data_IF_748886556352
#
_entry.id   IF_748886556352
#
_cell.length_a   1.000
_cell.length_b   1.000
_cell.length_c   1.000
_cell.angle_alpha   90.00
_cell.angle_beta   90.00
_cell.angle_gamma   90.00
#
_symmetry.space_group_name_H-M   'P 1'
#
loop_
_entity.id
_entity.type
_entity.pdbx_description
1 polymer ?
#
# COMPACT_ATOMS: atom_id res chain seq x y z
N UNK A 1 -7.03 6.47 -8.95
CA UNK A 1 -7.05 6.27 -10.41
C UNK A 1 -8.20 5.56 -10.71
N UNK A 2 -9.00 5.85 -11.38
CA UNK A 2 -10.35 5.06 -11.97
C UNK A 2 -11.30 4.73 -12.79
N UNK A 3 -11.82 3.24 -13.73
CA UNK A 3 -11.79 3.53 -14.75
C UNK A 3 -14.06 3.53 -14.45
N UNK A 4 -14.03 4.31 -15.93
CA UNK A 4 -15.70 4.40 -15.68
C UNK A 4 -16.48 3.96 -15.21
N UNK A 5 -16.70 2.59 -15.83
CA UNK A 5 -17.29 0.65 -15.12
C UNK A 5 -17.21 0.61 -13.92
N UNK A 6 -16.39 1.28 -13.09
CA UNK A 6 -16.71 1.36 -11.53
C UNK A 6 -17.01 2.79 -10.53
N UNK A 7 -17.43 3.82 -11.63
CA UNK A 7 -18.23 4.71 -10.98
C UNK A 7 -18.68 4.62 -9.62
N UNK A 8 -20.13 3.32 -9.85
CA UNK A 8 -20.85 3.01 -8.47
C UNK A 8 -19.78 3.06 -7.07
N UNK A 9 -18.11 2.85 -7.19
CA UNK A 9 -17.45 2.66 -5.92
C UNK A 9 -16.75 3.91 -5.48
N UNK A 10 -16.91 5.12 -6.24
CA UNK A 10 -16.08 6.00 -5.85
C UNK A 10 -17.11 6.79 -4.89
N UNK A 11 -18.56 7.12 -4.76
CA UNK A 11 -18.99 7.75 -3.49
C UNK A 11 -18.34 7.39 -1.88
N UNK A 12 -18.46 6.07 -1.84
CA UNK A 12 -17.80 5.79 -0.34
C UNK A 12 -16.33 6.00 -0.20
N UNK A 13 -15.70 5.59 -1.01
CA UNK A 13 -14.29 5.30 -1.07
C UNK A 13 -13.67 7.52 -0.64
N UNK A 14 -14.49 8.04 -1.76
CA UNK A 14 -14.60 9.36 -1.15
C UNK A 14 -14.97 9.49 0.00
N UNK A 15 -16.12 9.11 1.07
CA UNK A 15 -16.29 9.68 1.66
C UNK A 15 -15.49 9.12 2.94
N UNK A 16 -14.97 8.15 2.62
CA UNK A 16 -14.07 7.63 3.54
C UNK A 16 -12.34 7.79 3.48
N UNK A 17 -11.59 8.60 2.89
CA UNK A 17 -10.99 9.83 2.27
C UNK A 17 -10.96 10.85 3.30
N UNK A 18 -11.96 11.26 3.68
CA UNK A 18 -12.29 12.49 4.31
C UNK A 18 -11.65 12.52 5.90
N UNK A 19 -10.48 13.67 5.86
CA UNK A 19 -11.09 14.71 5.73
C UNK A 19 -9.74 15.19 4.43
N UNK A 20 -9.01 14.50 4.01
CA UNK A 20 -8.08 14.23 2.89
C UNK A 20 -9.31 14.69 1.64
N UNK A 21 -8.75 15.55 0.75
CA UNK A 21 -9.52 15.97 -0.40
C UNK A 21 -9.22 14.93 -1.67
N UNK A 22 -9.49 13.71 -1.86
CA UNK A 22 -9.36 13.40 -2.72
C UNK A 22 -9.68 14.09 -4.36
N UNK A 23 -8.72 13.58 -5.28
CA UNK A 23 -8.79 14.04 -7.00
C UNK A 23 -9.19 12.68 -7.67
N UNK A 24 -10.44 12.72 -8.31
CA UNK A 24 -10.63 11.72 -9.22
C UNK A 24 -9.60 11.78 -10.37
N UNK A 25 -9.18 10.43 -10.58
CA UNK A 25 -8.26 10.51 -12.02
C UNK A 25 -9.14 9.87 -12.74
N UNK A 26 -10.10 9.64 -14.34
CA UNK A 26 -10.66 9.14 -14.56
C UNK A 26 -9.27 8.29 -16.17
N UNK A 27 -9.43 7.24 -16.11
CA UNK A 27 -9.06 6.84 -17.50
C UNK A 27 -9.73 7.58 -18.75
N UNK A 28 -8.81 7.94 -19.38
CA UNK A 28 -8.74 8.54 -20.47
C UNK A 28 -8.89 8.20 -21.50
N UNK A 29 -8.77 6.62 -22.18
CA UNK A 29 -9.51 5.63 -22.85
C UNK A 29 -10.14 4.65 -22.40
N UNK A 30 -11.11 4.60 -21.77
CA UNK A 30 -11.81 3.77 -21.33
C UNK A 30 -12.34 2.85 -22.15
N UNK A 31 -12.76 2.98 -23.30
CA UNK A 31 -12.95 2.08 -24.49
C UNK A 31 -11.77 1.27 -24.99
N UNK A 32 -10.60 1.98 -24.97
CA UNK A 32 -9.30 1.28 -25.36
C UNK A 32 -9.11 0.08 -24.97
N UNK A 33 -7.80 -0.37 -25.16
CA UNK A 33 -7.24 -1.57 -24.61
C UNK A 33 -7.15 -1.16 -23.28
N UNK A 34 -7.61 -2.36 -22.42
CA UNK A 34 -6.76 -2.33 -21.11
C UNK A 34 -5.88 -2.16 -20.48
N UNK A 35 -5.46 -0.95 -19.80
CA UNK A 35 -3.96 -0.62 -19.38
C UNK A 35 -4.31 0.43 -18.58
N UNK A 36 -3.88 -0.22 -17.09
CA UNK A 36 -3.78 0.43 -15.45
C UNK A 36 -2.64 1.40 -16.34
N UNK A 37 -1.50 1.58 -16.44
CA UNK A 37 -0.56 2.81 -16.90
C UNK A 37 -1.20 3.73 -17.68
N UNK A 38 -1.53 3.69 -18.12
CA UNK A 38 -2.70 5.06 -19.14
C UNK A 38 -3.11 5.95 -18.22
N UNK A 39 -4.31 5.07 -17.15
CA UNK A 39 -4.90 6.23 -15.91
C UNK A 39 -4.03 6.50 -14.80
N UNK A 40 -2.43 5.73 -14.65
CA UNK A 40 -1.54 5.83 -13.50
C UNK A 40 -0.66 6.99 -13.98
N UNK A 41 -0.02 6.60 -15.31
CA UNK A 41 0.53 8.09 -15.90
C UNK A 41 0.00 9.81 -15.58
N UNK A 42 -1.57 9.48 -15.67
CA UNK A 42 -2.66 10.99 -15.60
C UNK A 42 -2.26 10.76 -13.68
N UNK A 43 -2.52 9.89 -13.00
CA UNK A 43 -2.47 9.77 -11.33
C UNK A 43 -1.18 10.67 -11.04
N UNK A 44 -0.27 9.89 -11.23
CA UNK A 44 1.20 10.30 -10.67
C UNK A 44 1.66 12.07 -11.17
N UNK A 45 1.44 12.17 -12.28
CA UNK A 45 1.45 13.39 -12.83
C UNK A 45 0.58 14.68 -12.01
N UNK A 46 -0.06 14.34 -11.51
CA UNK A 46 -1.41 15.32 -10.87
C UNK A 46 -0.69 15.59 -9.33
N UNK A 47 0.33 15.61 -8.88
CA UNK A 47 0.65 15.84 -7.70
C UNK A 47 0.24 17.75 -7.74
N UNK A 48 -0.20 17.83 -6.48
CA UNK A 48 -0.75 19.05 -6.06
C UNK A 48 0.48 19.70 -5.51
N UNK A 49 0.31 21.07 -6.09
CA UNK A 49 1.45 22.18 -5.72
C UNK A 49 1.19 22.24 -4.13
N UNK A 50 2.98 22.50 -3.59
CA UNK A 50 3.00 22.23 -2.25
C UNK A 50 2.62 21.12 -1.48
N UNK A 51 2.08 20.11 -2.35
CA UNK A 51 2.04 18.75 -1.64
C UNK A 51 3.04 17.88 -1.01
N UNK A 52 3.38 17.63 0.01
CA UNK A 52 4.44 16.95 1.02
C UNK A 52 4.78 15.14 0.18
N UNK A 53 3.74 14.56 0.04
CA UNK A 53 3.45 13.64 -0.15
C UNK A 53 2.54 13.14 -1.05
N UNK A 54 2.18 12.47 -2.29
CA UNK A 54 1.58 12.03 -3.17
C UNK A 54 1.34 10.79 -2.89
N UNK A 55 -0.57 10.06 -2.90
CA UNK A 55 -1.01 9.05 -2.54
C UNK A 55 -1.45 9.07 -3.82
N UNK A 56 -1.66 7.78 -4.68
CA UNK A 56 -2.35 6.84 -5.62
C UNK A 56 -3.31 6.00 -4.80
N UNK A 57 -4.85 5.85 -4.77
CA UNK A 57 -5.10 4.61 -4.34
C UNK A 57 -6.01 4.35 -6.07
N UNK A 58 -5.81 3.31 -6.13
CA UNK A 58 -6.90 2.67 -7.22
C UNK A 58 -8.73 2.74 -6.64
N UNK A 59 -9.89 2.28 -7.53
CA UNK A 59 -11.04 2.63 -7.51
C UNK A 59 -11.72 1.29 -6.59
N UNK A 60 -11.51 0.26 -6.77
CA UNK A 60 -11.48 -0.42 -6.18
C UNK A 60 -11.14 -1.18 -4.79
N UNK A 61 -10.51 -0.47 -3.98
CA UNK A 61 -10.47 -0.26 -2.83
C UNK A 61 -11.06 -0.04 -1.94
N UNK A 62 -11.36 -0.44 -0.46
CA UNK A 62 -11.50 -0.51 0.68
C UNK A 62 -10.78 0.00 1.54
N UNK A 63 -10.82 1.37 2.52
CA UNK A 63 -9.98 1.44 3.48
C UNK A 63 -10.40 1.15 5.00
N UNK A 64 -9.19 1.18 5.76
CA UNK A 64 -9.35 0.97 7.34
C UNK A 64 -10.13 2.52 8.12
N UNK A 65 -10.83 1.51 8.95
CA UNK A 65 -11.44 3.08 9.57
C UNK A 65 -10.19 4.26 10.38
N UNK A 66 -10.47 5.55 10.14
CA UNK A 66 -9.37 6.43 10.67
C UNK A 66 -8.60 6.30 9.56
N UNK A 67 -8.70 6.30 8.34
CA UNK A 67 -7.62 5.89 7.12
C UNK A 67 -6.90 7.90 6.88
N UNK A 68 -7.12 8.45 6.99
CA UNK A 68 -6.93 9.96 7.25
C UNK A 68 -5.54 10.17 8.10
N UNK A 69 -6.20 9.32 9.24
CA UNK A 69 -5.08 9.91 10.60
C UNK A 69 -3.58 8.87 10.89
N UNK A 70 -4.52 7.33 10.68
CA UNK A 70 -3.16 6.77 9.93
C UNK A 70 -2.15 6.69 9.17
N UNK A 71 -3.24 7.21 7.66
CA UNK A 71 -2.03 7.93 7.25
C UNK A 71 -1.16 8.93 7.12
N UNK A 72 -1.58 10.26 7.79
CA UNK A 72 -0.72 11.02 8.64
C UNK A 72 0.44 10.28 9.43
N UNK A 73 0.23 9.33 10.15
CA UNK A 73 0.91 8.19 11.44
C UNK A 73 2.52 8.04 10.37
N UNK A 74 1.92 6.88 8.97
CA UNK A 74 2.42 6.65 8.37
C UNK A 74 3.79 7.76 7.72
N UNK A 75 3.35 8.86 7.36
CA UNK A 75 3.72 10.13 6.94
C UNK A 75 4.68 10.51 7.27
N UNK A 76 4.71 10.79 9.05
CA UNK A 76 5.51 11.34 9.85
C UNK A 76 6.58 9.78 10.30
N UNK A 77 6.33 8.86 10.22
CA UNK A 77 6.78 7.94 10.43
C UNK A 77 8.26 7.63 9.89
N UNK A 78 7.65 7.25 8.24
CA UNK A 78 8.53 7.31 6.94
C UNK A 78 8.64 8.33 5.97
N UNK A 79 9.04 9.74 6.18
CA UNK A 79 8.94 10.70 5.41
C UNK A 79 9.87 10.79 4.05
N UNK A 80 10.83 9.64 3.55
CA UNK A 80 11.53 9.41 2.66
C UNK A 80 11.22 7.80 1.74
N UNK A 81 9.92 7.12 2.53
CA UNK A 81 9.95 5.84 2.08
C UNK A 81 9.09 6.12 0.91
N UNK A 82 9.29 4.97 0.05
CA UNK A 82 7.87 4.49 -0.82
C UNK A 82 6.66 3.67 0.00
N UNK A 83 5.50 4.11 0.61
CA UNK A 83 5.14 2.95 1.35
C UNK A 83 3.72 2.28 0.34
N UNK A 84 3.86 1.13 0.22
CA UNK A 84 2.67 0.29 -0.03
C UNK A 84 1.28 0.08 1.40
N UNK A 85 0.44 0.72 1.08
CA UNK A 85 -0.88 0.61 1.74
C UNK A 85 -1.53 -0.92 2.13
N UNK A 86 -0.73 -1.59 1.33
CA UNK A 86 -1.45 -3.03 1.29
C UNK A 86 -0.05 -3.84 0.16
N UNK A 87 -0.57 -5.01 1.11
CA UNK A 87 0.05 -6.47 -0.02
C UNK A 87 -0.62 -7.33 0.04
N UNK A 88 -0.84 -8.19 -1.31
CA UNK A 88 -1.42 -9.23 -1.16
C UNK A 88 -1.04 -10.59 -0.95
N UNK A 89 -2.13 -11.32 0.06
CA UNK A 89 -1.81 -12.20 0.81
C UNK A 89 -1.24 -13.35 -0.01
N UNK A 90 -1.51 -14.02 -1.32
CA UNK A 90 -0.95 -14.61 -2.54
C UNK A 90 0.68 -14.20 -3.01
N UNK A 91 1.00 -12.77 -2.61
CA UNK A 91 2.68 -12.37 -3.42
C UNK A 91 3.55 -13.26 -2.53
N UNK A 92 4.40 -13.81 -3.08
CA UNK A 92 5.32 -14.83 -2.91
C UNK A 92 6.19 -14.60 -1.56
N UNK A 93 6.86 -13.59 -1.75
CA UNK A 93 8.15 -13.03 -0.65
C UNK A 93 7.36 -11.74 0.18
N UNK A 94 6.30 -10.89 -0.46
CA UNK A 94 5.82 -9.96 0.05
C UNK A 94 5.35 -9.62 0.97
N UNK A 95 3.84 -11.49 1.24
CA UNK A 95 3.15 -11.45 2.16
C UNK A 95 4.03 -12.05 3.08
N UNK A 96 4.79 -12.94 2.68
CA UNK A 96 5.60 -13.46 4.26
C UNK A 96 6.55 -12.50 4.88
N UNK A 97 7.50 -11.89 4.53
CA UNK A 97 7.48 -10.43 5.13
C UNK A 97 6.46 -9.49 5.87
N UNK A 98 5.66 -9.58 5.15
CA UNK A 98 4.40 -8.60 5.99
C UNK A 98 4.27 -9.50 7.22
N UNK A 99 3.91 -10.77 7.02
CA UNK A 99 3.56 -11.82 8.68
C UNK A 99 4.48 -11.66 9.24
N UNK A 100 5.89 -11.73 9.05
CA UNK A 100 6.97 -11.67 9.88
C UNK A 100 6.84 -10.01 10.88
N UNK A 101 6.54 -8.99 10.15
CA UNK A 101 6.97 -8.15 10.59
C UNK A 101 5.62 -7.83 11.56
N UNK A 102 4.43 -8.64 11.41
CA UNK A 102 3.12 -8.56 11.67
C UNK A 102 3.45 -9.27 13.62
N UNK A 103 4.07 -10.15 13.18
CA UNK A 103 4.30 -11.21 14.19
C UNK A 103 5.02 -11.02 15.59
N UNK A 104 6.30 -9.86 14.81
CA UNK A 104 7.05 -9.05 15.67
C UNK A 104 6.37 -7.77 15.79
N UNK A 105 5.31 -7.36 16.06
CA UNK A 105 4.86 -6.12 16.01
C UNK A 105 5.50 -5.06 15.28
N UNK A 106 6.21 -5.15 14.05
CA UNK A 106 7.08 -4.24 13.61
C UNK A 106 6.14 -3.02 12.87
N UNK A 107 5.99 -2.19 13.05
CA UNK A 107 4.91 -1.21 11.85
C UNK A 107 4.88 -1.25 10.41
N UNK A 108 6.17 -1.67 9.93
CA UNK A 108 6.79 -1.51 8.48
C UNK A 108 7.16 -3.33 7.94
N UNK A 109 6.99 -3.31 7.11
CA UNK A 109 7.92 -4.43 6.68
C UNK A 109 8.84 -4.23 5.11
N UNK A 110 10.18 -4.17 4.63
CA UNK A 110 10.42 -4.03 3.49
C UNK A 110 10.14 -4.77 3.05
N UNK A 111 9.60 -4.40 1.59
CA UNK A 111 8.81 -5.42 0.46
C UNK A 111 10.04 -6.15 -0.37
N UNK A 112 10.09 -6.87 -1.26
CA UNK A 112 10.91 -7.38 -2.06
C UNK A 112 11.63 -6.41 -3.32
N UNK A 113 12.52 -6.21 -3.74
CA UNK A 113 13.11 -6.01 -4.78
C UNK A 113 12.65 -6.38 -6.38
N UNK A 114 12.40 -7.17 -5.95
CA UNK A 114 12.26 -9.27 -7.13
C UNK A 114 11.11 -8.97 -7.92
N UNK A 115 9.82 -8.59 -6.44
CA UNK A 115 8.44 -8.43 -7.21
C UNK A 115 7.82 -7.10 -7.38
N UNK A 116 6.71 -7.25 -7.99
CA UNK A 116 6.21 -6.21 -8.42
C UNK A 116 5.41 -5.06 -7.07
N UNK A 117 5.54 -4.17 -7.32
CA UNK A 117 4.87 -2.76 -6.42
C UNK A 117 3.04 -3.21 -6.16
N UNK A 118 2.76 -3.13 -4.79
CA UNK A 118 1.43 -3.38 -4.72
C UNK A 118 0.59 -1.65 -4.90
N UNK A 119 0.27 -1.73 -6.24
CA UNK A 119 -0.38 -0.56 -6.61
C UNK A 119 -1.54 -0.09 -6.16
N UNK A 120 -2.51 -1.09 -5.40
CA UNK A 120 -3.64 -0.65 -4.85
C UNK A 120 -4.07 0.80 -4.24
N UNK A 121 -2.87 0.92 -3.09
CA UNK A 121 -2.60 2.06 -2.18
C UNK A 121 -1.03 2.79 -2.00
N UNK A 122 -0.45 3.53 -3.04
CA UNK A 122 0.78 3.36 -3.23
C UNK A 122 1.57 5.30 -2.75
N UNK A 123 2.06 5.45 -1.78
CA UNK A 123 2.35 6.92 -1.46
C UNK A 123 3.55 6.95 -1.40
N UNK A 124 4.34 8.53 -2.30
CA UNK A 124 5.56 8.80 -2.21
C UNK A 124 5.36 10.11 -2.00
N UNK A 125 6.73 10.32 -1.52
CA UNK A 125 7.26 12.01 -1.38
C UNK A 125 7.05 12.76 -2.84
N UNK A 126 6.37 13.59 -2.08
CA UNK A 126 6.12 14.36 -3.57
C UNK A 126 7.10 14.87 -4.60
N UNK A 127 8.56 14.89 -4.08
CA UNK A 127 9.96 14.85 -5.37
C UNK A 127 9.59 14.06 -6.15
N UNK A 128 9.62 12.81 -5.53
CA UNK A 128 9.76 11.51 -5.46
C UNK A 128 8.58 10.70 -6.68
N UNK A 129 7.06 11.16 -6.34
CA UNK A 129 6.35 10.89 -7.39
C UNK A 129 6.15 11.89 -8.46
N UNK A 130 6.79 13.29 -8.80
CA UNK A 130 6.83 13.71 -9.76
C UNK A 130 8.24 13.01 -10.65
N UNK A 131 9.45 12.46 -10.15
CA UNK A 131 10.10 11.86 -10.77
C UNK A 131 9.54 10.64 -11.77
N UNK A 132 8.71 9.76 -10.56
CA UNK A 132 7.88 8.66 -11.17
C UNK A 132 7.32 9.11 -12.34
N UNK A 133 6.24 10.29 -12.41
CA UNK A 133 5.27 10.76 -13.49
C UNK A 133 6.18 10.76 -14.33
N UNK A 134 7.06 11.44 -14.46
CA UNK A 134 8.08 11.76 -15.76
C UNK A 134 8.62 10.31 -16.52
N UNK A 135 9.33 9.83 -15.44
CA UNK A 135 9.67 7.90 -16.09
C UNK A 135 8.61 6.87 -16.38
N UNK A 136 7.93 7.27 -16.06
CA UNK A 136 6.17 6.52 -16.45
C UNK A 136 5.55 7.29 -17.58
N UNK A 137 6.18 8.55 -18.01
CA UNK A 137 5.66 9.26 -19.56
C UNK A 137 6.30 8.09 -20.73
N UNK A 138 7.50 7.78 -20.39
CA UNK A 138 8.40 7.67 -22.07
C UNK A 138 7.90 6.37 -22.24
N UNK A 139 6.93 5.42 -21.39
CA UNK A 139 6.14 4.31 -21.55
C UNK A 139 5.11 4.38 -23.13
N UNK A 140 5.09 3.44 -23.52
CA UNK A 140 3.77 3.36 -24.12
C UNK A 140 2.39 3.33 -23.45
N UNK A 141 1.24 3.83 -23.88
CA UNK A 141 0.10 3.55 -22.90
C UNK A 141 -0.43 2.20 -23.20
N UNK A 142 0.06 1.28 -23.93
CA UNK A 142 -0.79 -0.33 -23.99
C UNK A 142 0.04 -1.03 -22.98
N UNK A 143 1.05 -0.64 -22.18
CA UNK A 143 1.45 -1.29 -21.12
C UNK A 143 0.95 -1.56 -19.99
N UNK A 144 0.83 -3.02 -19.84
CA UNK A 144 -0.31 -2.77 -18.89
C UNK A 144 0.26 -2.91 -17.59
N UNK A 145 1.89 -3.01 -17.09
CA UNK A 145 2.48 -3.81 -15.87
C UNK A 145 2.84 -2.28 -14.98
N UNK A 146 2.46 -1.59 -14.46
CA UNK A 146 2.88 -0.46 -14.08
C UNK A 146 3.41 -0.49 -13.09
N UNK A 147 3.16 -1.28 -12.10
CA UNK A 147 3.23 -1.95 -10.84
C UNK A 147 5.11 -2.36 -11.30
N UNK A 148 5.23 -2.87 -12.33
CA UNK A 148 6.55 -3.58 -13.02
C UNK A 148 7.39 -2.04 -12.65
N UNK A 149 6.93 -1.34 -13.29
CA UNK A 149 7.63 -0.08 -13.91
C UNK A 149 7.91 0.84 -12.50
N UNK A 150 7.17 1.01 -11.34
CA UNK A 150 7.15 1.46 -10.30
C UNK A 150 8.71 0.98 -9.59
N UNK A 151 8.24 -0.49 -9.63
CA UNK A 151 9.63 -1.33 -8.82
C UNK A 151 10.70 -0.88 -9.52
N UNK A 152 10.98 -0.80 -10.95
CA UNK A 152 12.42 -0.71 -11.44
C UNK A 152 12.11 0.39 -11.01
N UNK A 153 11.65 1.73 -11.09
CA UNK A 153 11.99 3.19 -10.89
C UNK A 153 12.22 3.32 -9.27
N UNK A 154 11.99 2.38 -8.58
CA UNK A 154 12.36 2.32 -6.74
C UNK A 154 13.58 1.90 -6.56
N UNK A 155 13.93 0.65 -7.41
CA UNK A 155 14.98 0.33 -7.49
C UNK A 155 16.25 1.00 -8.25
N UNK A 156 16.00 1.72 -9.10
CA UNK A 156 16.58 2.09 -9.94
C UNK A 156 17.31 3.13 -8.97
N UNK A 157 16.72 4.17 -8.11
CA UNK A 157 16.93 5.02 -7.15
C UNK A 157 17.50 4.48 -5.69
N UNK A 158 17.40 3.86 -5.16
CA UNK A 158 17.82 2.76 -4.08
C UNK A 158 16.64 3.25 -2.99
N UNK A 159 15.60 3.42 -3.67
CA UNK A 159 14.26 4.07 -2.84
C UNK A 159 13.93 2.85 -1.79
N UNK A 160 13.96 2.24 -0.93
CA UNK A 160 13.11 1.01 -0.09
C UNK A 160 11.51 1.10 -0.51
N UNK A 161 10.94 0.06 -0.65
CA UNK A 161 9.52 -0.03 -0.47
C UNK A 161 8.91 -0.70 0.54
N UNK A 162 8.20 0.51 1.35
CA UNK A 162 7.80 -0.39 3.08
C UNK A 162 6.33 -0.81 2.51
N UNK A 163 5.66 -1.35 3.44
CA UNK A 163 4.41 -1.91 3.23
C UNK A 163 4.25 -0.95 4.97
N UNK A 164 3.09 -0.75 5.29
CA UNK A 164 2.40 -0.36 6.14
C UNK A 164 1.74 -1.62 7.31
N UNK A 165 2.33 -2.06 8.41
CA UNK A 165 1.34 -2.85 8.85
C UNK A 165 0.62 -2.65 10.34
N UNK A 166 -0.83 -2.77 10.81
CA UNK A 166 -1.18 -3.10 10.00
C UNK A 166 -1.39 -2.32 8.35
N UNK A 167 -2.22 -2.81 7.07
CA UNK A 167 -2.43 -1.92 5.78
C UNK A 167 -3.43 -1.53 6.09
N UNK A 168 -3.63 -0.32 5.66
CA UNK A 168 -4.52 0.56 5.53
C UNK A 168 -5.48 0.43 4.06
N UNK A 169 -5.39 -0.20 2.77
CA UNK A 169 -6.03 -0.97 1.88
C UNK A 169 -6.48 -1.94 2.01
N UNK A 170 -7.72 -3.03 1.56
CA UNK A 170 -7.84 -3.73 0.92
C UNK A 170 -8.50 -3.63 -0.09
N UNK A 171 -8.66 -5.11 -0.89
CA UNK A 171 -9.39 -5.15 -2.37
C UNK A 171 -10.65 -5.45 -1.90
N UNK A 172 -11.50 -4.28 -2.37
CA UNK A 172 -12.82 -4.37 -1.84
C UNK A 172 -13.51 -5.76 -3.23
N UNK A 173 -14.68 -6.44 -2.78
CA UNK A 173 -15.26 -7.64 -3.45
C UNK A 173 -15.76 -7.39 -4.80
N UNK A 174 -15.16 -6.05 -6.11
CA UNK A 174 -15.27 -6.17 -7.10
C UNK A 174 -14.40 -6.84 -7.86
N UNK A 175 -14.99 -7.67 -9.30
CA UNK A 175 -14.40 -8.11 -10.20
C UNK A 175 -13.11 -7.30 -10.95
N UNK A 176 -11.89 -8.02 -10.36
CA UNK A 176 -10.55 -7.24 -11.79
C UNK A 176 -11.08 -6.83 -13.04
N UNK A 177 -10.77 -5.74 -13.29
CA UNK A 177 -10.87 -5.29 -15.03
C UNK A 177 -9.52 -5.68 -15.41
N UNK A 178 -8.49 -6.45 -14.77
CA UNK A 178 -7.57 -6.71 -15.58
C UNK A 178 -7.02 -8.53 -15.83
N UNK A 179 -8.59 -8.84 -15.70
CA UNK A 179 -8.72 -10.23 -16.17
C UNK A 179 -8.38 -11.62 -14.88
N UNK A 180 -8.01 -11.38 -13.60
CA UNK A 180 -7.21 -11.93 -12.40
C UNK A 180 -8.20 -12.81 -11.95
N UNK A 181 -8.51 -14.28 -11.65
CA UNK A 181 -9.99 -14.48 -11.02
C UNK A 181 -9.56 -14.96 -9.60
N UNK A 182 -10.42 -14.19 -8.57
CA UNK A 182 -10.42 -13.97 -7.58
C UNK A 182 -10.71 -13.01 -6.91
N UNK A 183 -10.57 -13.21 -5.50
CA UNK A 183 -10.57 -11.90 -4.32
C UNK A 183 -9.39 -12.16 -3.98
N UNK A 184 -8.45 -11.00 -3.62
CA UNK A 184 -7.48 -11.03 -3.13
C UNK A 184 -6.80 -9.89 -2.31
N UNK A 185 -6.77 -10.77 -1.14
CA UNK A 185 -7.29 -10.08 0.09
C UNK A 185 -5.88 -9.26 0.60
N UNK A 186 -6.17 -8.04 1.41
CA UNK A 186 -4.55 -7.87 2.17
C UNK A 186 -4.33 -8.72 3.21
N UNK A 187 -3.08 -8.77 2.74
CA UNK A 187 -2.22 -9.71 4.05
C UNK A 187 -2.63 -10.17 5.58
N UNK A 188 -2.33 -8.30 5.89
CA UNK A 188 -3.19 -8.22 7.51
C UNK A 188 -3.53 -6.84 7.38
N UNK A 189 -5.52 -6.65 7.29
CA UNK A 189 -5.54 -5.85 7.04
C UNK A 189 -5.68 -4.89 8.32
N UNK A 190 -6.60 -3.62 8.39
CA UNK A 190 -6.88 -2.64 9.64
C UNK A 190 -7.97 -2.23 10.27
N UNK A 191 -9.06 -3.04 9.52
CA UNK A 191 -10.73 -2.82 9.25
C UNK A 191 -11.15 -4.31 10.26
N UNK A 192 -11.77 -3.65 11.36
CA UNK A 192 -12.52 -4.43 12.27
C UNK A 192 -14.11 -4.84 12.12
N UNK A 193 -14.63 -5.52 11.91
CA UNK A 193 -14.56 -7.06 12.62
C UNK A 193 -15.67 -7.78 11.50
N UNK A 194 -15.14 -8.91 11.31
CA UNK A 194 -16.55 -10.34 11.35
C UNK A 194 -15.83 -11.26 11.77
N UNK A 195 -15.25 -11.68 13.32
CA UNK A 195 -15.03 -12.33 14.32
C UNK A 195 -16.99 -12.43 14.33
N UNK A 196 -17.26 -13.51 13.57
CA UNK A 196 -19.03 -14.02 13.74
C UNK A 196 -18.71 -14.89 15.29
N UNK A 197 -20.38 -14.88 15.41
CA UNK A 197 -20.38 -15.43 16.62
C UNK A 197 -20.01 -16.75 17.23
N UNK A 198 -18.97 -17.27 16.63
CA UNK A 198 -18.58 -18.75 17.18
C UNK A 198 -17.27 -18.69 17.69
N UNK A 199 -16.45 -17.20 17.16
CA UNK A 199 -15.02 -16.92 17.50
C UNK A 199 -14.48 -16.96 19.27
N UNK A 200 -14.04 -17.95 19.60
CA UNK A 200 -13.66 -18.21 21.25
C UNK A 200 -12.47 -17.30 21.70
N UNK A 201 -13.04 -16.59 22.23
CA UNK A 201 -11.93 -15.94 22.66
C UNK A 201 -11.09 -16.68 23.64
N UNK A 202 -9.60 -16.93 23.20
CA UNK A 202 -8.47 -17.09 23.78
C UNK A 202 -7.51 -15.46 23.84
N UNK A 203 -8.74 -14.70 24.78
CA UNK A 203 -7.80 -13.25 25.76
C UNK A 203 -8.25 -14.44 27.14
N UNK A 204 -6.70 -15.04 27.41
CA UNK A 204 -6.75 -15.77 28.57
C UNK A 204 -5.43 -15.19 29.15
N UNK A 205 -5.36 -14.45 29.86
CA UNK A 205 -4.03 -13.76 30.84
C UNK A 205 -2.90 -14.35 30.56
N UNK A 206 -1.89 -14.68 29.93
CA UNK A 206 0.01 -14.87 30.39
C UNK A 206 0.33 -14.21 31.31
N UNK A 207 -0.43 -14.44 33.04
CA UNK A 207 0.71 -13.91 34.28
C UNK A 207 1.86 -14.64 33.71
N UNK A 208 3.02 -13.23 33.55
CA UNK A 208 4.40 -13.78 33.66
C UNK A 208 4.60 -14.14 35.02
N UNK A 209 4.58 -14.97 35.87
CA UNK A 209 5.36 -15.82 37.01
C UNK A 209 7.03 -15.84 36.50
N UNK A 210 7.32 -14.97 37.72
CA UNK A 210 8.82 -14.93 37.93
C UNK A 210 9.54 -16.61 37.89
N UNK A 211 10.45 -16.65 36.81
CA UNK A 211 11.43 -17.83 37.46
C UNK A 211 12.67 -16.96 36.82
N UNK A 212 13.64 -17.25 37.83
CA UNK A 212 15.27 -17.06 37.49
C UNK A 212 15.53 -17.65 36.42
N UNK A 213 16.73 -16.85 35.35
CA UNK A 213 16.80 -17.59 34.13
C UNK A 213 17.44 -16.62 33.44
N UNK A 214 18.90 -17.06 33.43
CA UNK A 214 20.41 -16.21 32.91
C UNK A 214 20.00 -15.92 31.19
N UNK A 215 19.59 -15.23 30.50
CA UNK A 215 19.62 -15.41 28.98
C UNK A 215 20.10 -14.34 28.69
N UNK A 216 21.32 -13.98 28.37
CA UNK A 216 21.88 -12.96 27.23
C UNK A 216 21.15 -11.60 26.53
N UNK A 217 21.50 -10.67 26.77
CA UNK A 217 20.95 -9.84 25.82
C UNK A 217 22.02 -9.38 24.87
N UNK A 218 21.46 -9.96 23.44
CA UNK A 218 22.41 -9.21 22.31
C UNK A 218 22.26 -7.41 22.07
N UNK A 219 22.33 -6.73 22.22
CA UNK A 219 22.64 -5.17 21.83
C UNK A 219 23.07 -5.27 20.28
N UNK A 220 22.64 -5.01 19.41
CA UNK A 220 22.98 -4.34 18.09
C UNK A 220 23.01 -2.99 18.19
N UNK A 221 23.85 -2.04 18.26
CA UNK A 221 23.98 -0.54 17.73
C UNK A 221 25.35 -0.62 16.67
N UNK A 222 24.81 -0.30 15.93
CA UNK A 222 25.25 0.31 14.71
C UNK A 222 25.30 1.57 14.52
N UNK A 223 27.27 2.07 15.06
CA UNK A 223 28.09 3.34 15.06
C UNK A 223 27.83 3.90 13.19
N UNK A 224 28.27 4.81 13.34
CA UNK A 224 28.35 5.65 11.77
C UNK A 224 29.71 5.57 11.45
N UNK A 225 29.78 4.96 10.29
CA UNK A 225 31.15 5.21 9.37
C UNK A 225 31.36 6.55 8.78
N UNK A 226 32.68 6.87 9.37
CA UNK A 226 33.24 8.11 9.58
C UNK A 226 33.19 9.03 7.65
#
# INVERSE_FOLDING_TARGET
>A
MHHPAREHLLPPLLHACAPLRARVVTDPDPTGIPSPLRTAKHAWAAVAVGATHHLVLQDDVVLSAGFADDLRRVVRAQPQSAIALHTNWNSPENAYRVRLAATVGAPFAPLSTREWAPTLGFLLPAPLARDLAHYLARFPDEVRDDDELIVRFCRARSTPILACVPHLVDHGHAPTLAGHEGVVHATVFAGVDDVGPHGNSVATEVSCGRRSGSATLLAWTCMPTS
#
